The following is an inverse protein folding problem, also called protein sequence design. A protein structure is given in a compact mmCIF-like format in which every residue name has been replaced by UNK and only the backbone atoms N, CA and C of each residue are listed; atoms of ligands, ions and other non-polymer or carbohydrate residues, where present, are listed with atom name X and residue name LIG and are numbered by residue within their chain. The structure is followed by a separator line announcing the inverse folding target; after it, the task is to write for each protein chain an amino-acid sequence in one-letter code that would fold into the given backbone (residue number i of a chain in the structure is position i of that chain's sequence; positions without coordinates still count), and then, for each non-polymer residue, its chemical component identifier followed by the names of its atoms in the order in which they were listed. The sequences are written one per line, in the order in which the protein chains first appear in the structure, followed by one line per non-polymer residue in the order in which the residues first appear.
data_IF_090785111982
#
_entry.id   IF_090785111982
#
_cell.length_a   1.000
_cell.length_b   1.000
_cell.length_c   1.000
_cell.angle_alpha   90.00
_cell.angle_beta   90.00
_cell.angle_gamma   90.00
#
_symmetry.space_group_name_H-M   'P 1'
#
loop_
_entity.id
_entity.type
_entity.pdbx_description
1 polymer ?
#
# COMPACT_ATOMS: atom_id res chain seq x y z
N UNK A 1 10.85 -2.90 -8.48
CA UNK A 1 10.69 -1.54 -6.97
C UNK A 1 11.75 -0.54 -6.85
N UNK A 2 10.96 0.63 -7.54
CA UNK A 2 12.30 2.23 -7.03
C UNK A 2 12.82 2.09 -5.65
N UNK A 3 11.83 1.15 -4.68
CA UNK A 3 12.44 1.83 -3.17
C UNK A 3 12.24 0.46 -2.70
N UNK A 4 13.44 -0.28 -1.81
CA UNK A 4 13.05 -1.26 -0.89
C UNK A 4 12.52 -0.94 0.26
N UNK A 5 12.08 -2.20 0.92
CA UNK A 5 11.03 -2.16 1.56
C UNK A 5 11.66 -1.37 3.36
N UNK A 6 13.16 -1.52 3.60
CA UNK A 6 13.76 -0.59 4.84
C UNK A 6 13.18 1.13 4.72
N UNK A 7 13.66 1.56 3.20
CA UNK A 7 13.23 2.68 2.90
C UNK A 7 12.06 3.20 3.25
N UNK A 8 11.04 2.54 2.52
CA UNK A 8 9.43 2.84 2.56
C UNK A 8 9.49 2.88 4.22
N UNK A 9 9.98 1.79 5.06
CA UNK A 9 9.43 1.38 6.35
C UNK A 9 10.05 2.81 7.24
N UNK A 10 11.26 2.97 7.44
CA UNK A 10 12.01 4.43 7.15
C UNK A 10 11.04 5.72 7.16
N UNK A 11 10.46 6.17 5.65
CA UNK A 11 9.95 6.68 5.37
C UNK A 11 7.95 7.03 6.40
N UNK A 12 7.79 6.09 5.92
CA UNK A 12 6.36 5.76 7.02
C UNK A 12 6.57 6.14 8.79
N UNK A 13 8.07 5.71 9.37
CA UNK A 13 8.53 6.28 10.58
C UNK A 13 8.34 7.58 10.45
N UNK A 14 9.29 8.10 9.92
CA UNK A 14 9.46 9.75 9.49
C UNK A 14 8.18 10.22 9.57
N UNK A 15 7.25 10.10 8.53
CA UNK A 15 6.17 10.52 8.08
C UNK A 15 5.17 10.48 9.59
N UNK A 16 5.18 9.44 10.30
CA UNK A 16 4.35 9.40 11.62
C UNK A 16 5.15 10.15 12.97
N UNK A 17 6.04 10.87 12.71
CA UNK A 17 6.58 11.87 13.44
C UNK A 17 6.68 12.91 13.22
N UNK A 18 6.01 12.95 11.86
CA UNK A 18 5.63 14.32 11.30
C UNK A 18 6.70 14.83 10.85
N UNK A 19 7.90 14.09 10.04
CA UNK A 19 8.97 14.58 9.56
C UNK A 19 9.06 14.37 7.98
N UNK A 20 9.22 15.03 7.11
CA UNK A 20 9.25 14.93 5.80
C UNK A 20 10.58 14.17 5.51
N UNK A 21 10.82 12.77 4.90
CA UNK A 21 12.05 12.49 4.26
C UNK A 21 12.26 13.23 3.48
N UNK A 22 14.11 12.88 2.99
CA UNK A 22 14.51 13.49 1.91
C UNK A 22 13.52 12.85 0.69
N UNK A 23 13.79 14.10 -0.19
CA UNK A 23 12.92 13.66 -1.91
C UNK A 23 13.77 13.05 -2.86
N UNK A 24 13.82 11.82 -3.05
CA UNK A 24 14.42 11.05 -3.81
C UNK A 24 14.68 11.54 -5.25
N UNK A 25 15.96 11.39 -6.40
CA UNK A 25 15.82 12.07 -7.51
C UNK A 25 14.84 11.83 -8.07
N UNK A 26 14.36 13.02 -9.11
CA UNK A 26 13.59 12.28 -10.21
C UNK A 26 11.96 11.84 -9.95
N UNK A 27 11.38 12.41 -8.89
CA UNK A 27 10.35 12.48 -8.37
C UNK A 27 10.21 13.51 -7.99
N UNK A 28 8.60 14.24 -7.67
CA UNK A 28 7.97 15.41 -7.63
C UNK A 28 8.03 15.37 -5.79
N UNK A 29 7.67 16.38 -5.24
CA UNK A 29 7.31 16.18 -4.14
C UNK A 29 5.95 15.97 -3.55
N UNK A 30 5.14 15.84 -4.18
CA UNK A 30 4.08 15.74 -4.52
C UNK A 30 3.61 14.56 -4.44
N UNK A 31 4.30 13.98 -5.44
CA UNK A 31 4.04 12.41 -6.01
C UNK A 31 4.80 11.58 -4.64
N UNK A 32 5.93 12.29 -3.97
CA UNK A 32 6.65 11.58 -3.07
C UNK A 32 5.52 11.52 -1.35
N UNK A 33 5.31 12.51 -1.74
CA UNK A 33 3.87 12.58 -0.72
C UNK A 33 2.85 11.59 -0.49
N UNK A 34 2.42 11.61 -1.51
CA UNK A 34 1.49 10.20 -2.33
C UNK A 34 1.65 9.20 -1.74
N UNK A 35 3.02 9.00 -2.04
CA UNK A 35 3.44 6.93 -2.11
C UNK A 35 3.80 7.43 -0.69
N UNK A 36 4.17 8.30 0.32
CA UNK A 36 4.09 8.04 1.86
C UNK A 36 2.93 7.92 2.42
N UNK A 37 1.96 8.56 1.98
CA UNK A 37 0.81 8.54 2.67
C UNK A 37 -0.16 7.16 2.61
N UNK A 38 -0.17 6.56 0.80
CA UNK A 38 -0.06 5.27 0.69
C UNK A 38 0.42 4.03 0.85
N UNK A 39 1.62 4.50 1.51
CA UNK A 39 2.45 3.08 2.41
C UNK A 39 1.58 3.32 3.31
N UNK A 40 1.73 4.30 4.51
CA UNK A 40 1.22 4.41 5.72
C UNK A 40 -0.07 4.02 6.04
N UNK A 41 -1.39 4.22 4.96
CA UNK A 41 -2.29 3.66 5.17
C UNK A 41 -2.61 1.96 4.90
N UNK A 42 -1.51 1.55 4.39
CA UNK A 42 -1.39 0.49 3.95
C UNK A 42 -0.73 -0.45 4.87
N UNK A 43 -0.05 0.60 5.88
CA UNK A 43 0.66 -0.41 7.00
C UNK A 43 -0.59 -0.09 8.09
N UNK A 44 -0.95 1.21 8.25
CA UNK A 44 -2.22 0.78 8.90
C UNK A 44 -2.90 -0.56 8.60
N UNK A 45 -3.31 -0.24 7.50
CA UNK A 45 -4.57 -1.97 7.38
C UNK A 45 -4.06 -3.21 7.73
N UNK A 46 -2.95 -3.55 7.09
CA UNK A 46 -2.42 -4.72 6.62
C UNK A 46 -1.13 -4.66 8.03
N UNK A 47 -0.91 -4.36 8.18
CA UNK A 47 0.32 -4.09 9.13
C UNK A 47 1.62 -3.97 8.44
N UNK A 48 2.97 -3.89 8.78
CA UNK A 48 3.99 -3.32 8.47
C UNK A 48 4.44 -4.15 6.84
N UNK A 49 4.54 -5.76 7.14
CA UNK A 49 4.79 -7.01 6.11
C UNK A 49 4.26 -6.46 4.88
N UNK A 50 3.20 -5.82 4.94
CA UNK A 50 2.73 -5.74 3.41
C UNK A 50 3.52 -4.57 2.91
N UNK A 51 4.25 -3.76 2.90
CA UNK A 51 5.09 -3.19 2.25
C UNK A 51 5.94 -3.73 1.23
N UNK A 52 6.84 -5.08 2.04
CA UNK A 52 7.46 -5.91 1.50
C UNK A 52 7.12 -6.23 -0.17
N UNK A 53 8.00 -6.05 -0.95
CA UNK A 53 7.52 -6.73 -2.27
C UNK A 53 7.42 -8.25 -1.88
N UNK A 54 6.19 -8.81 -2.52
CA UNK A 54 6.66 -10.62 -2.83
C UNK A 54 7.24 -11.06 -3.79
N UNK A 55 8.16 -11.58 -3.72
CA UNK A 55 8.64 -12.21 -4.92
C UNK A 55 7.43 -13.40 -5.68
N UNK A 56 6.41 -13.67 -5.15
CA UNK A 56 5.21 -14.45 -5.92
C UNK A 56 3.96 -13.63 -5.96
N UNK A 57 3.22 -13.84 -6.80
CA UNK A 57 1.92 -13.41 -6.85
C UNK A 57 0.84 -14.07 -5.66
N UNK A 58 0.39 -13.49 -4.71
CA UNK A 58 -0.43 -14.42 -3.33
C UNK A 58 -1.75 -15.06 -4.42
N UNK A 59 -1.65 -16.43 -3.96
CA UNK A 59 -2.82 -17.01 -4.79
C UNK A 59 -4.12 -17.18 -3.63
N UNK A 60 -4.94 -16.48 -4.77
CA UNK A 60 -6.24 -16.30 -4.10
C UNK A 60 -7.36 -17.20 -4.19
N UNK A 61 -7.75 -18.12 -3.70
CA UNK A 61 -8.47 -19.21 -3.25
C UNK A 61 -10.00 -18.46 -4.09
N UNK A 62 -11.27 -19.37 -4.88
CA UNK A 62 -12.39 -18.93 -5.08
C UNK A 62 -12.92 -18.32 -3.93
N UNK A 63 -12.84 -18.50 -2.93
CA UNK A 63 -13.59 -18.09 -1.74
C UNK A 63 -13.06 -16.60 -1.31
N UNK A 64 -11.73 -16.55 -1.14
CA UNK A 64 -11.54 -15.16 -1.10
C UNK A 64 -11.86 -14.21 -1.65
N UNK A 65 -11.68 -14.45 -3.42
CA UNK A 65 -12.05 -13.84 -4.16
C UNK A 65 -13.86 -13.78 -3.99
N UNK A 66 -14.40 -14.09 -4.30
CA UNK A 66 -15.78 -13.98 -3.94
C UNK A 66 -16.38 -12.97 -2.72
N UNK A 67 -14.94 -13.17 -1.25
CA UNK A 67 -15.50 -12.60 -0.30
C UNK A 67 -14.89 -10.71 -0.79
N UNK A 68 -14.26 -10.79 -1.32
CA UNK A 68 -13.87 -9.57 -2.14
C UNK A 68 -15.03 -9.02 -3.09
N UNK A 69 -15.44 -9.70 -3.85
CA UNK A 69 -16.79 -8.95 -4.93
C UNK A 69 -17.74 -8.77 -3.70
N UNK A 70 -18.06 -9.69 -3.16
CA UNK A 70 -18.87 -9.51 -2.08
C UNK A 70 -19.13 -8.06 -0.93
N UNK A 71 -17.70 -8.00 -1.01
CA UNK A 71 -18.08 -6.40 -0.27
C UNK A 71 -18.16 -5.21 -1.74
N UNK A 72 -17.97 -5.60 -2.34
CA UNK A 72 -18.18 -4.56 -4.19
C UNK A 72 -19.78 -4.17 -3.87
N UNK A 73 -20.43 -5.89 -3.82
CA UNK A 73 -21.49 -5.77 -4.10
C UNK A 73 -22.22 -5.37 -3.16
N UNK A 74 -21.91 -5.15 -1.42
CA UNK A 74 -22.59 -4.59 -0.73
C UNK A 74 -22.05 -3.02 -0.74
N UNK A 75 -21.69 -2.22 -1.80
CA UNK A 75 -21.33 -0.83 -2.10
C UNK A 75 -20.00 -0.25 -1.07
N UNK A 76 -19.10 -1.45 -0.93
CA UNK A 76 -17.71 -1.00 -0.81
C UNK A 76 -17.26 -0.18 -2.13
N UNK A 77 -16.06 0.72 -2.15
CA UNK A 77 -16.13 1.23 -3.43
C UNK A 77 -14.69 0.28 -3.60
N UNK A 78 -14.42 -0.31 -5.14
CA UNK A 78 -13.24 -1.40 -5.36
C UNK A 78 -12.20 -1.35 -4.82
N UNK A 79 -11.49 0.46 -5.02
CA UNK A 79 -10.52 0.80 -4.52
C UNK A 79 -10.24 0.40 -2.94
N UNK A 80 -10.79 0.76 -2.40
CA UNK A 80 -11.00 0.65 -0.46
C UNK A 80 -11.16 -0.88 -0.16
N UNK A 81 -11.72 -1.74 -1.03
CA UNK A 81 -11.60 -3.28 -0.99
C UNK A 81 -9.91 -3.54 -1.83
N UNK A 82 -9.57 -3.47 -2.63
CA UNK A 82 -8.59 -4.10 -2.98
C UNK A 82 -7.28 -3.43 -1.74
N UNK A 83 -7.47 -1.88 -1.40
CA UNK A 83 -6.16 -1.11 -0.66
C UNK A 83 -6.44 -2.31 0.54
N UNK A 84 -7.89 -2.40 1.60
CA UNK A 84 -7.79 -3.52 2.29
C UNK A 84 -7.16 -4.72 2.51
N UNK A 85 -7.17 -5.16 1.00
CA UNK A 85 -7.03 -6.78 0.43
C UNK A 85 -5.64 -6.56 0.41
N UNK A 86 -4.69 -5.11 0.56
CA UNK A 86 -3.04 -5.30 0.32
C UNK A 86 -2.85 -5.53 -1.24
N UNK A 87 -4.00 -5.13 -2.10
CA UNK A 87 -3.93 -5.14 -3.69
C UNK A 87 -3.63 -4.32 -4.03
N UNK A 88 -1.73 -4.06 -4.73
CA UNK A 88 -2.01 -2.79 -5.16
C UNK A 88 -2.82 -2.40 -6.58
N UNK A 89 -2.96 -1.05 -7.00
CA UNK A 89 -4.08 -0.70 -7.61
C UNK A 89 -3.79 -1.13 -9.09
N UNK A 90 -3.08 -1.68 -9.18
CA UNK A 90 -2.26 -2.46 -11.01
C UNK A 90 -2.01 -0.78 -11.36
N UNK A 91 -0.77 -1.25 -11.85
CA UNK A 91 0.06 -0.44 -12.90
C UNK A 91 -0.02 -1.18 -14.21
#
# INVERSE_FOLDING_TARGET
MRYSYEFKRKCVEMYRKGILPDIPDGITKEEFQHQIRRWTRIEDANGPTVLRHKSQNKYWTPEEKLKLVSQVITGKSCKSVAFNAGINDGQ
#
